data_IF_055454247508
#
_entry.id   IF_055454247508
#
_cell.length_a   1.000
_cell.length_b   1.000
_cell.length_c   1.000
_cell.angle_alpha   90.00
_cell.angle_beta   90.00
_cell.angle_gamma   90.00
#
_symmetry.space_group_name_H-M   'P 1'
#
loop_
_entity.id
_entity.type
_entity.pdbx_description
1 polymer ?
#
# COMPACT_ATOMS: atom_id res chain seq x y z
N UNK A 1 9.80 14.08 -1.83
CA UNK A 1 10.41 12.76 -2.32
C UNK A 1 9.40 12.03 -2.29
N UNK A 2 10.21 10.82 -3.23
CA UNK A 2 9.87 9.21 -3.97
C UNK A 2 10.76 7.99 -3.32
N UNK A 3 9.93 7.21 -3.08
CA UNK A 3 10.57 5.92 -2.38
C UNK A 3 9.34 4.91 -2.57
N UNK A 4 10.48 3.62 -3.85
CA UNK A 4 9.32 2.26 -3.75
C UNK A 4 9.90 1.33 -2.79
N UNK A 5 8.89 0.14 -1.94
CA UNK A 5 8.63 -0.45 -0.97
C UNK A 5 8.04 -1.29 -1.29
N UNK A 6 8.44 -2.97 -1.77
CA UNK A 6 7.59 -3.77 -1.33
C UNK A 6 6.15 -3.85 -2.55
N UNK A 7 6.71 -3.53 -4.03
CA UNK A 7 5.63 -2.87 -4.50
C UNK A 7 5.08 -2.01 -4.38
N UNK A 8 4.88 -1.05 -2.99
CA UNK A 8 4.09 0.54 -2.53
C UNK A 8 4.65 1.67 -3.29
N UNK A 9 4.67 2.74 -4.47
CA UNK A 9 4.95 3.72 -4.20
C UNK A 9 4.64 4.79 -3.41
N UNK A 10 5.52 5.81 -2.62
CA UNK A 10 5.43 6.29 -1.40
C UNK A 10 5.83 7.70 -2.05
N UNK A 11 5.06 8.61 -2.30
CA UNK A 11 4.68 10.21 -2.79
C UNK A 11 5.03 10.83 -1.91
N UNK A 12 6.28 11.40 -1.13
CA UNK A 12 5.99 12.54 -0.03
C UNK A 12 6.12 14.14 -0.66
N UNK A 13 4.48 14.62 -0.34
CA UNK A 13 4.95 16.00 -0.63
C UNK A 13 5.22 17.16 0.67
N UNK A 14 5.48 18.38 1.19
CA UNK A 14 5.74 19.00 1.78
C UNK A 14 4.77 18.66 3.30
N UNK A 15 3.78 18.33 3.22
CA UNK A 15 2.52 18.43 4.08
C UNK A 15 1.79 17.11 4.02
N UNK A 16 2.54 15.90 3.14
CA UNK A 16 1.69 14.67 3.34
C UNK A 16 2.14 13.93 2.19
N UNK A 17 1.83 12.51 2.66
CA UNK A 17 2.51 11.53 1.87
C UNK A 17 1.21 10.36 1.38
N UNK A 18 1.48 10.13 0.18
CA UNK A 18 0.41 9.44 -0.59
C UNK A 18 0.97 7.67 -1.18
N UNK A 19 0.90 6.92 -0.84
CA UNK A 19 0.80 5.48 -1.51
C UNK A 19 -0.11 4.47 -2.08
N UNK A 20 0.93 4.93 -3.45
CA UNK A 20 0.15 3.84 -4.51
C UNK A 20 0.63 2.32 -4.63
N UNK A 21 -0.34 1.65 -5.26
CA UNK A 21 -0.18 0.22 -5.83
C UNK A 21 -0.59 0.05 -7.19
N UNK A 22 0.25 -0.74 -8.48
CA UNK A 22 -0.25 -0.58 -9.41
C UNK A 22 -1.09 0.40 -10.49
N UNK A 23 -0.60 2.21 -10.09
CA UNK A 23 -0.74 3.20 -10.39
C UNK A 23 -2.28 3.70 -9.67
N UNK A 24 -2.91 2.65 -8.85
CA UNK A 24 -4.07 3.01 -7.86
C UNK A 24 -3.56 3.83 -6.19
N UNK A 25 -3.86 5.06 -6.25
CA UNK A 25 -3.70 5.51 -4.84
C UNK A 25 -4.74 4.45 -3.46
N UNK A 26 -3.91 3.93 -2.88
CA UNK A 26 -4.70 3.26 -1.90
C UNK A 26 -4.67 3.94 -0.44
N UNK A 27 -3.72 4.91 -0.31
CA UNK A 27 -3.78 5.68 1.12
C UNK A 27 -3.12 7.01 0.72
N UNK A 28 -3.38 8.21 1.84
CA UNK A 28 -3.03 9.52 2.05
C UNK A 28 -3.07 9.94 3.77
N UNK A 29 -2.05 9.96 3.69
CA UNK A 29 -1.60 10.64 4.73
C UNK A 29 -1.27 12.32 5.43
N UNK A 30 -1.87 13.18 5.68
CA UNK A 30 -1.49 14.41 5.79
C UNK A 30 -0.90 14.39 7.51
N UNK A 31 0.17 15.05 7.08
CA UNK A 31 1.33 15.15 8.57
C UNK A 31 1.34 16.73 8.68
N UNK A 32 1.26 16.97 9.54
CA UNK A 32 1.41 18.17 10.56
C UNK A 32 2.73 18.11 10.84
N UNK A 33 3.10 19.70 10.11
CA UNK A 33 4.56 20.28 9.66
C UNK A 33 5.38 20.12 8.93
N UNK A 34 6.36 20.12 8.44
CA UNK A 34 7.24 20.20 7.32
C UNK A 34 7.96 18.62 7.00
N UNK A 35 7.24 18.34 6.34
CA UNK A 35 8.10 16.49 5.96
C UNK A 35 9.60 16.64 5.58
N UNK A 36 10.50 16.19 6.32
CA UNK A 36 11.80 16.25 6.14
C UNK A 36 12.13 14.59 5.45
N UNK A 37 13.21 14.54 4.56
CA UNK A 37 13.44 13.21 4.32
C UNK A 37 13.64 12.40 5.29
N UNK A 38 14.55 12.22 6.56
CA UNK A 38 14.78 11.33 7.80
C UNK A 38 12.57 10.90 8.08
N UNK A 39 12.23 12.22 8.32
CA UNK A 39 10.87 11.42 8.89
C UNK A 39 10.26 10.71 7.74
N UNK A 40 10.15 11.06 6.65
CA UNK A 40 9.69 10.09 5.36
C UNK A 40 10.04 8.44 4.99
N UNK A 41 11.28 9.02 5.56
CA UNK A 41 12.00 7.53 5.42
C UNK A 41 11.46 6.68 6.39
N UNK A 42 11.16 7.14 7.56
CA UNK A 42 11.02 6.30 8.63
C UNK A 42 9.17 6.36 8.66
N UNK A 43 8.46 7.32 8.12
CA UNK A 43 6.82 6.77 7.86
C UNK A 43 6.54 5.82 6.81
N UNK A 44 7.70 6.01 5.82
CA UNK A 44 7.50 4.91 4.91
C UNK A 44 8.17 3.71 4.97
N UNK A 45 8.97 3.32 5.72
CA UNK A 45 9.39 2.09 6.42
C UNK A 45 8.27 1.50 7.20
N UNK A 46 7.43 2.35 8.18
CA UNK A 46 6.67 1.47 9.01
C UNK A 46 5.26 1.29 8.27
N UNK A 47 4.53 2.74 7.63
CA UNK A 47 3.73 1.82 6.28
C UNK A 47 3.72 1.16 5.87
N UNK A 48 5.35 0.53 5.05
CA UNK A 48 5.25 -0.29 3.87
C UNK A 48 4.72 -1.88 5.15
N UNK A 49 5.91 -1.72 6.03
CA UNK A 49 5.61 -2.96 7.12
C UNK A 49 3.77 -3.51 7.35
N UNK A 50 3.04 -1.99 7.78
CA UNK A 50 1.53 -2.62 7.75
C UNK A 50 1.01 -2.65 6.89
N UNK A 51 1.14 -2.35 5.62
CA UNK A 51 0.66 -2.56 4.44
C UNK A 51 1.28 -4.13 4.09
N UNK A 52 2.11 -4.66 3.82
CA UNK A 52 2.62 -6.11 4.05
C UNK A 52 1.36 -6.76 5.05
N UNK A 53 1.71 -6.51 6.53
CA UNK A 53 0.55 -7.28 7.19
C UNK A 53 -0.85 -7.19 6.69
N UNK A 54 -1.45 -6.45 6.22
CA UNK A 54 -2.70 -6.00 6.10
C UNK A 54 -2.46 -6.99 4.71
N UNK A 55 -2.20 -7.42 3.69
CA UNK A 55 -2.11 -7.82 2.62
C UNK A 55 -2.15 -9.51 3.31
N UNK A 56 -1.17 -9.63 3.87
CA UNK A 56 -1.07 -10.87 4.07
C UNK A 56 -2.30 -11.63 5.24
N UNK A 57 -3.10 -10.46 5.90
CA UNK A 57 -4.30 -10.72 6.73
C UNK A 57 -5.74 -10.57 5.87
N UNK A 58 -5.87 -9.65 4.18
CA UNK A 58 -6.80 -10.01 3.39
C UNK A 58 -7.25 -11.64 3.10
N UNK A 59 -8.40 -11.96 3.54
CA UNK A 59 -8.45 -13.33 3.23
C UNK A 59 -8.55 -13.85 2.39
N UNK A 60 -7.70 -14.59 1.98
CA UNK A 60 -7.32 -15.72 0.92
C UNK A 60 -9.30 -15.50 0.45
N UNK A 61 -9.96 -15.23 -0.28
CA UNK A 61 -11.40 -15.54 -1.06
C UNK A 61 -10.91 -16.70 -1.37
N UNK A 62 -11.17 -17.73 -0.46
CA UNK A 62 -11.53 -18.79 -0.86
C UNK A 62 -12.65 -18.85 -1.63
N UNK A 63 -12.87 -18.34 -3.25
CA UNK A 63 -13.69 -19.31 -4.25
C UNK A 63 -13.52 -20.67 -4.60
N UNK A 64 -13.51 -21.35 -2.95
CA UNK A 64 -14.17 -22.82 -3.06
C UNK A 64 -15.51 -23.10 -4.33
N UNK A 65 -15.21 -23.50 -5.18
CA UNK A 65 -16.05 -24.86 -5.54
C UNK A 65 -17.10 -24.69 -6.57
N UNK A 66 -17.34 -24.20 -7.35
CA UNK A 66 -18.41 -24.94 -8.04
C UNK A 66 -18.16 -25.38 -9.67
N UNK A 67 -17.33 -26.62 -9.52
CA UNK A 67 -17.77 -27.92 -10.70
C UNK A 67 -18.99 -27.51 -11.00
N UNK A 68 -18.93 -27.40 -12.47
CA UNK A 68 -19.82 -28.17 -13.35
C UNK A 68 -19.87 -27.75 -14.61
N UNK A 69 -18.83 -28.83 -15.28
CA UNK A 69 -19.41 -29.34 -16.69
C UNK A 69 -20.26 -29.09 -17.51
N UNK A 70 -20.64 -28.30 -18.38
CA UNK A 70 -21.61 -28.74 -19.40
C UNK A 70 -20.80 -28.84 -20.34
N UNK A 71 -20.40 -29.34 -21.57
CA UNK A 71 -20.52 -29.73 -23.28
C UNK A 71 -21.58 -29.58 -23.88
N UNK A 72 -21.63 -28.70 -24.63
CA UNK A 72 -22.40 -28.87 -25.97
C UNK A 72 -22.15 -28.07 -27.40
#
# INVERSE_FOLDING_TARGET
MEKTINGFLFKGKSDSISVYKDGSLLTSKIIDGILFQEDFDKITKKLAEELEVSLAKAPEVIEDDIESEEEI
#
